data_IF_843151513808
#
_entry.id   IF_843151513808
#
_cell.length_a   1.000
_cell.length_b   1.000
_cell.length_c   1.000
_cell.angle_alpha   90.00
_cell.angle_beta   90.00
_cell.angle_gamma   90.00
#
_symmetry.space_group_name_H-M   'P 1'
#
loop_
_entity.id
_entity.type
_entity.pdbx_description
1 polymer ?
#
# COMPACT_ATOMS: atom_id res chain seq x y z
N UNK A 1 -6.17 3.60 -19.58
CA UNK A 1 -5.49 2.62 -20.36
C UNK A 1 -4.06 1.64 -20.73
N UNK A 2 -2.80 2.39 -20.68
CA UNK A 2 -1.95 1.52 -20.77
C UNK A 2 -1.45 0.94 -19.20
N UNK A 3 -2.24 1.37 -18.51
CA UNK A 3 -2.24 0.36 -16.58
C UNK A 3 -3.13 -1.21 -16.69
N UNK A 4 -3.81 -0.95 -17.83
CA UNK A 4 -4.93 -2.37 -17.91
C UNK A 4 -3.70 -3.41 -19.14
N UNK A 5 -2.52 -2.60 -19.88
CA UNK A 5 -2.28 -4.31 -20.04
C UNK A 5 -0.69 -4.80 -19.35
N UNK A 6 -0.85 -4.03 -18.18
CA UNK A 6 0.49 -4.24 -17.42
C UNK A 6 -0.24 -5.40 -16.01
N UNK A 7 -1.71 -5.73 -15.85
CA UNK A 7 -2.02 -6.40 -15.16
C UNK A 7 -2.56 -7.80 -16.09
N UNK A 8 -2.67 -7.52 -17.33
CA UNK A 8 -3.04 -8.88 -18.17
C UNK A 8 -1.56 -9.06 -18.68
N UNK A 9 -0.46 -8.75 -18.78
CA UNK A 9 1.07 -8.88 -19.18
C UNK A 9 1.44 -10.51 -17.77
N UNK A 10 0.81 -10.07 -16.68
CA UNK A 10 1.32 -11.42 -15.96
C UNK A 10 0.67 -12.36 -16.43
N UNK A 11 -0.19 -12.54 -17.27
CA UNK A 11 -0.89 -13.92 -17.80
C UNK A 11 0.12 -14.51 -18.76
N UNK A 12 1.55 -14.27 -19.35
CA UNK A 12 2.02 -14.52 -20.54
C UNK A 12 3.59 -15.17 -19.89
N UNK A 13 3.73 -15.05 -19.06
CA UNK A 13 5.15 -15.80 -18.64
C UNK A 13 4.83 -16.63 -17.40
N UNK A 14 4.49 -18.27 -17.78
CA UNK A 14 4.06 -19.56 -17.42
C UNK A 14 5.28 -19.47 -16.34
N UNK A 15 5.25 -18.55 -15.18
CA UNK A 15 5.56 -18.66 -13.87
C UNK A 15 4.54 -18.44 -12.77
N UNK A 16 4.42 -19.64 -12.16
CA UNK A 16 3.24 -20.29 -11.54
C UNK A 16 2.08 -18.79 -11.14
N UNK A 17 0.79 -18.82 -11.39
CA UNK A 17 0.04 -18.40 -10.60
C UNK A 17 -0.15 -18.89 -9.07
N UNK A 18 0.79 -17.95 -8.17
CA UNK A 18 0.43 -18.20 -7.31
C UNK A 18 -0.34 -18.15 -5.80
N UNK A 19 -0.56 -18.75 -5.16
CA UNK A 19 -1.95 -19.03 -4.96
C UNK A 19 -2.08 -17.94 -3.80
N UNK A 20 -2.87 -17.16 -3.38
CA UNK A 20 -3.62 -15.83 -2.90
C UNK A 20 -3.74 -16.21 -1.60
N UNK A 21 -3.86 -15.56 -0.62
CA UNK A 21 -4.62 -15.67 0.76
C UNK A 21 -5.04 -14.32 1.37
N UNK A 22 -6.28 -13.99 1.47
CA UNK A 22 -6.71 -12.60 1.66
C UNK A 22 -7.12 -12.99 3.53
N UNK A 23 -6.29 -11.83 4.04
CA UNK A 23 -6.12 -10.91 5.68
C UNK A 23 -7.65 -9.86 5.73
N UNK A 24 -8.55 -10.21 6.27
CA UNK A 24 -9.88 -9.29 5.84
C UNK A 24 -9.82 -8.59 7.54
N UNK A 25 -9.51 -7.50 7.80
CA UNK A 25 -9.73 -6.75 9.10
C UNK A 25 -11.74 -6.17 9.07
N UNK A 26 -12.38 -6.91 10.02
CA UNK A 26 -13.88 -6.82 9.72
C UNK A 26 -14.02 -5.51 10.97
N UNK A 27 -14.70 -4.42 10.40
CA UNK A 27 -15.25 -3.35 10.73
C UNK A 27 -16.48 -3.19 10.68
N UNK A 28 -16.79 -1.86 10.09
CA UNK A 28 -18.20 -1.57 9.49
C UNK A 28 -18.41 -1.95 8.17
N UNK A 29 -17.32 -1.84 7.20
CA UNK A 29 -17.58 -1.60 5.41
C UNK A 29 -17.86 -3.19 5.20
N UNK A 30 -18.54 -3.86 5.45
CA UNK A 30 -18.85 -5.16 5.47
C UNK A 30 -19.10 -5.08 3.49
N UNK A 31 -20.04 -4.52 2.98
CA UNK A 31 -19.75 -4.37 1.30
C UNK A 31 -17.98 -4.13 0.66
N UNK A 32 -17.98 -3.05 1.25
CA UNK A 32 -15.95 -3.12 0.61
C UNK A 32 -15.31 -4.22 0.54
N UNK A 33 -15.50 -4.86 2.21
CA UNK A 33 -14.75 -6.15 1.82
C UNK A 33 -15.15 -7.47 0.81
N UNK A 34 -16.70 -7.07 0.94
CA UNK A 34 -16.92 -8.15 -0.61
C UNK A 34 -16.44 -8.10 -1.93
N UNK A 35 -16.42 -6.14 -2.03
CA UNK A 35 -15.99 -5.81 -2.94
C UNK A 35 -14.21 -6.33 -3.58
N UNK A 36 -13.78 -5.84 -3.02
CA UNK A 36 -12.47 -6.02 -2.80
C UNK A 36 -11.78 -7.73 -2.68
N UNK A 37 -12.17 -8.53 -1.93
CA UNK A 37 -12.76 -10.14 -2.11
C UNK A 37 -12.92 -10.22 -3.57
N UNK A 38 -14.11 -9.92 -4.06
CA UNK A 38 -14.41 -10.25 -5.38
C UNK A 38 -13.36 -9.65 -6.77
N UNK A 39 -12.79 -8.64 -6.25
CA UNK A 39 -12.05 -8.46 -6.82
C UNK A 39 -10.96 -9.03 -7.09
N UNK A 40 -9.76 -9.38 -5.86
CA UNK A 40 -9.58 -9.85 -6.17
C UNK A 40 -9.37 -11.60 -6.67
N UNK A 41 -10.38 -12.00 -6.36
CA UNK A 41 -11.00 -13.59 -6.68
C UNK A 41 -10.92 -13.58 -8.53
N UNK A 42 -11.47 -12.49 -8.71
CA UNK A 42 -11.27 -12.31 -10.73
C UNK A 42 -10.05 -12.41 -11.22
N UNK A 43 -9.07 -11.85 -10.57
CA UNK A 43 -7.77 -11.76 -11.04
C UNK A 43 -6.54 -12.90 -10.73
N UNK A 44 -6.58 -13.89 -9.69
CA UNK A 44 -6.11 -14.72 -8.51
C UNK A 44 -7.02 -15.80 -8.17
N UNK A 45 -6.27 -16.99 -8.15
CA UNK A 45 -6.62 -18.41 -7.34
C UNK A 45 -6.75 -17.79 -6.04
N UNK A 46 -7.65 -17.59 -5.21
CA UNK A 46 -8.01 -17.71 -3.60
C UNK A 46 -7.75 -18.85 -2.74
N UNK A 47 -7.15 -19.24 -2.63
CA UNK A 47 -6.52 -20.17 -1.39
C UNK A 47 -7.61 -20.47 -0.08
N UNK A 48 -7.10 -19.18 0.55
CA UNK A 48 -7.56 -18.69 2.11
C UNK A 48 -8.07 -17.48 2.14
N UNK A 49 -8.95 -17.59 3.01
CA UNK A 49 -9.43 -15.93 3.37
C UNK A 49 -9.49 -16.22 5.12
N UNK A 50 -9.02 -15.01 5.99
CA UNK A 50 -8.90 -14.59 6.94
C UNK A 50 -9.75 -13.30 7.15
N UNK A 51 -10.66 -13.47 8.52
CA UNK A 51 -11.33 -12.68 8.47
C UNK A 51 -10.89 -12.45 9.74
N UNK A 52 -10.24 -11.12 10.47
CA UNK A 52 -9.90 -10.68 11.48
C UNK A 52 -11.38 -10.04 12.42
N UNK A 53 -11.82 -10.26 13.15
CA UNK A 53 -12.85 -9.59 14.08
C UNK A 53 -12.31 -8.91 15.12
N UNK A 54 -13.25 -7.91 15.62
CA UNK A 54 -13.27 -7.82 17.06
C UNK A 54 -13.53 -8.21 18.12
N UNK A 55 -12.99 -9.37 19.26
CA UNK A 55 -13.52 -9.53 19.98
C UNK A 55 -13.90 -8.83 21.71
N UNK A 56 -13.70 -7.85 21.65
CA UNK A 56 -14.08 -6.62 22.54
C UNK A 56 -15.18 -6.86 22.81
N UNK A 57 -15.66 -6.41 24.00
CA UNK A 57 -17.32 -6.29 24.66
C UNK A 57 -18.05 -4.69 24.46
N UNK A 58 -17.68 -4.13 23.29
CA UNK A 58 -18.29 -2.91 23.06
C UNK A 58 -19.29 -2.60 21.94
N UNK A 59 -19.63 -1.53 21.36
CA UNK A 59 -20.52 -1.10 20.49
C UNK A 59 -19.75 -1.61 18.96
N UNK A 60 -18.24 -1.50 19.39
CA UNK A 60 -17.70 -1.50 17.65
C UNK A 60 -17.57 -3.08 17.55
N UNK A 61 -16.98 -3.59 18.75
CA UNK A 61 -16.88 -5.29 18.44
C UNK A 61 -18.03 -6.21 18.47
N UNK A 62 -19.42 -5.31 18.60
CA UNK A 62 -20.78 -6.02 18.70
C UNK A 62 -20.73 -6.25 16.61
N UNK A 63 -20.80 -5.21 16.50
CA UNK A 63 -20.81 -4.75 14.95
C UNK A 63 -19.90 -5.84 14.33
N UNK A 64 -18.57 -5.82 14.75
CA UNK A 64 -17.66 -6.30 13.73
C UNK A 64 -18.06 -8.09 13.88
N UNK A 65 -18.60 -8.50 14.84
CA UNK A 65 -18.95 -9.72 15.11
C UNK A 65 -20.46 -10.44 14.04
N UNK A 66 -20.92 -9.46 14.14
CA UNK A 66 -22.03 -9.74 12.87
C UNK A 66 -22.18 -9.29 11.90
N UNK A 67 -20.62 -8.38 11.27
CA UNK A 67 -20.34 -8.89 10.21
C UNK A 67 -19.52 -9.93 9.68
N UNK A 68 -18.80 -9.84 10.45
CA UNK A 68 -17.60 -11.69 10.57
C UNK A 68 -18.49 -12.66 10.40
N UNK A 69 -19.57 -12.80 11.06
CA UNK A 69 -20.65 -13.87 10.71
C UNK A 69 -21.40 -13.53 9.30
N UNK A 70 -21.77 -12.79 9.27
CA UNK A 70 -22.31 -12.41 7.59
C UNK A 70 -21.62 -12.38 6.53
N UNK A 71 -19.87 -12.39 6.41
CA UNK A 71 -19.27 -12.40 5.93
C UNK A 71 -18.53 -13.98 5.54
N UNK A 72 -18.35 -14.48 6.52
CA UNK A 72 -18.32 -15.46 6.80
C UNK A 72 -19.14 -16.76 5.33
N UNK A 73 -20.42 -16.52 5.75
CA UNK A 73 -21.69 -16.94 5.12
C UNK A 73 -21.67 -16.49 4.03
N UNK A 74 -20.94 -15.04 3.41
CA UNK A 74 -21.39 -14.73 1.97
C UNK A 74 -20.03 -14.96 1.05
N UNK A 75 -19.09 -14.97 1.90
CA UNK A 75 -17.28 -15.68 0.75
C UNK A 75 -17.57 -16.88 1.15
N UNK A 76 -18.14 -17.98 2.05
CA UNK A 76 -18.24 -19.39 2.01
C UNK A 76 -18.31 -19.86 0.05
N UNK A 77 -17.81 -20.59 -0.56
CA UNK A 77 -17.92 -21.16 -1.57
C UNK A 77 -17.68 -22.53 -1.83
N UNK A 78 -17.89 -23.57 -2.89
CA UNK A 78 -17.48 -24.76 -2.75
C UNK A 78 -16.67 -25.27 -1.78
N UNK A 79 -16.46 -26.04 -0.84
CA UNK A 79 -15.29 -26.55 -0.18
C UNK A 79 -13.91 -25.78 0.77
N UNK A 80 -14.52 -24.42 0.63
CA UNK A 80 -13.77 -23.27 1.46
C UNK A 80 -14.46 -22.48 2.11
N UNK A 81 -14.52 -22.44 3.17
CA UNK A 81 -15.18 -21.11 4.30
C UNK A 81 -14.09 -20.04 5.05
N UNK A 82 -14.35 -18.99 4.89
CA UNK A 82 -13.20 -18.04 5.94
C UNK A 82 -12.78 -18.69 6.94
N UNK A 83 -11.73 -18.28 7.45
CA UNK A 83 -11.13 -18.68 9.13
C UNK A 83 -11.70 -17.16 10.23
N UNK A 84 -12.47 -17.46 10.77
CA UNK A 84 -12.49 -16.55 12.05
C UNK A 84 -11.62 -16.43 12.77
N UNK A 85 -10.92 -14.96 13.01
CA UNK A 85 -9.97 -14.98 13.95
C UNK A 85 -10.57 -13.88 14.95
N UNK A 86 -10.73 -13.76 15.92
CA UNK A 86 -10.80 -12.99 17.12
C UNK A 86 -9.83 -12.21 17.72
N UNK A 87 -9.12 -10.86 17.37
CA UNK A 87 -8.17 -9.95 17.90
C UNK A 87 -8.68 -8.50 18.56
N UNK A 88 -8.19 -8.19 19.21
CA UNK A 88 -8.11 -6.77 19.62
C UNK A 88 -8.13 -5.63 18.66
N UNK A 89 -8.57 -5.22 18.26
CA UNK A 89 -7.85 -4.32 17.14
C UNK A 89 -7.32 -2.86 17.41
N UNK A 90 -7.28 -2.44 18.28
CA UNK A 90 -7.10 -1.24 19.31
C UNK A 90 -5.70 -1.63 19.94
N UNK A 91 -5.24 -3.14 20.37
CA UNK A 91 -4.03 -3.54 20.33
C UNK A 91 -3.07 -3.83 19.53
N UNK A 92 -2.16 -2.88 19.12
CA UNK A 92 -1.33 -3.19 18.20
C UNK A 92 -0.20 -4.64 18.32
N UNK A 93 -0.36 -4.86 19.71
CA UNK A 93 0.34 -6.48 20.08
C UNK A 93 -0.48 -7.20 19.51
N UNK A 94 -1.55 -7.54 19.86
CA UNK A 94 -2.74 -8.40 20.01
C UNK A 94 -2.34 -8.44 17.81
N UNK A 95 -3.00 -7.29 17.31
CA UNK A 95 -3.38 -7.42 16.04
C UNK A 95 -1.27 -7.73 15.01
N UNK A 96 -0.29 -7.62 15.89
CA UNK A 96 0.74 -8.14 14.91
C UNK A 96 1.22 -9.36 15.42
N UNK A 97 0.59 -9.98 16.64
CA UNK A 97 1.07 -11.19 16.74
C UNK A 97 -0.09 -11.69 16.30
N UNK A 98 -1.29 -11.85 15.72
CA UNK A 98 -2.25 -12.39 15.43
C UNK A 98 -1.62 -12.54 13.63
N UNK A 99 -1.52 -11.03 13.02
CA UNK A 99 -0.91 -11.01 11.81
C UNK A 99 0.54 -12.03 11.56
N UNK A 100 1.28 -11.82 11.92
CA UNK A 100 2.65 -12.33 12.06
C UNK A 100 2.51 -14.33 12.25
N UNK A 101 1.15 -14.84 13.37
CA UNK A 101 0.85 -16.33 12.89
C UNK A 101 0.60 -16.63 11.51
N UNK A 102 -0.43 -15.85 11.60
CA UNK A 102 -1.03 -16.16 9.62
C UNK A 102 0.28 -15.89 8.99
N UNK A 103 0.96 -14.71 8.52
CA UNK A 103 1.66 -14.83 7.22
C UNK A 103 2.76 -15.69 7.86
N UNK A 104 3.49 -16.33 8.67
CA UNK A 104 4.67 -17.01 8.65
C UNK A 104 4.06 -18.62 8.38
N UNK A 105 2.71 -18.99 8.28
CA UNK A 105 1.87 -20.09 8.28
C UNK A 105 1.48 -20.12 6.25
N UNK A 106 1.58 -18.96 5.99
CA UNK A 106 0.70 -19.15 4.96
C UNK A 106 2.37 -18.97 3.55
N UNK A 107 2.83 -17.53 4.34
CA UNK A 107 3.89 -17.19 3.57
C UNK A 107 4.99 -18.76 3.39
N UNK A 108 5.06 -19.35 4.12
CA UNK A 108 5.90 -20.75 4.60
C UNK A 108 5.51 -21.86 3.65
N UNK A 109 3.81 -21.45 3.35
CA UNK A 109 3.56 -22.52 1.96
C UNK A 109 3.76 -21.82 0.22
N UNK A 110 4.33 -20.71 0.49
CA UNK A 110 4.68 -19.94 -0.72
C UNK A 110 3.70 -19.39 -1.44
N UNK A 111 3.16 -18.83 -0.55
CA UNK A 111 1.68 -17.93 -1.02
C UNK A 111 2.29 -16.52 -0.93
N UNK A 112 0.99 -16.21 -1.89
CA UNK A 112 1.18 -14.44 -1.89
C UNK A 112 0.18 -13.87 -0.89
N UNK A 113 0.25 -12.99 -0.16
CA UNK A 113 -0.44 -12.50 1.23
C UNK A 113 -1.29 -10.97 1.32
N UNK A 114 -2.47 -10.81 0.65
CA UNK A 114 -3.12 -9.39 0.46
C UNK A 114 -4.18 -8.97 2.25
N UNK A 115 -3.05 -8.83 3.31
CA UNK A 115 -4.31 -7.91 3.73
C UNK A 115 -4.69 -6.67 3.63
N UNK A 116 -6.64 -6.58 3.90
CA UNK A 116 -7.11 -5.81 3.86
C UNK A 116 -7.40 -4.62 5.01
N UNK A 117 -6.37 -4.02 4.59
CA UNK A 117 -7.06 -2.69 5.96
C UNK A 117 -7.92 -1.50 5.60
N UNK A 118 -8.69 -2.14 5.51
CA UNK A 118 -10.11 -1.24 5.15
C UNK A 118 -10.87 -0.72 6.02
N UNK A 119 -11.36 -2.11 6.95
CA UNK A 119 -12.10 -1.66 8.33
C UNK A 119 -10.80 -1.96 9.91
N UNK A 120 -10.22 -1.23 9.58
CA UNK A 120 -9.03 -1.69 10.81
C UNK A 120 -8.98 -0.38 11.47
N UNK A 121 -8.20 -0.54 12.67
CA UNK A 121 -7.89 0.75 13.15
C UNK A 121 -6.45 1.19 13.28
N UNK A 122 -6.11 2.54 13.80
CA UNK A 122 -4.54 3.25 13.41
C UNK A 122 -3.55 1.81 13.52
N UNK A 123 -3.83 1.60 15.17
CA UNK A 123 -2.63 0.06 15.15
C UNK A 123 -3.09 -0.62 14.18
N UNK A 124 -3.77 -1.05 14.03
CA UNK A 124 -3.90 -2.15 12.57
C UNK A 124 -3.36 -1.43 11.38
N UNK A 125 -3.53 -0.71 10.67
CA UNK A 125 -2.90 -0.79 9.82
C UNK A 125 -1.29 -0.24 9.97
N UNK A 126 -1.05 -0.01 11.24
CA UNK A 126 0.56 -0.08 11.85
C UNK A 126 0.88 -1.37 11.72
N UNK A 127 0.13 -1.97 12.47
CA UNK A 127 0.89 -3.92 12.24
C UNK A 127 0.97 -4.46 11.16
N UNK A 128 -0.27 -4.15 10.26
CA UNK A 128 -0.31 -4.62 8.98
C UNK A 128 0.98 -4.64 8.24
N UNK A 129 1.37 -2.76 8.42
CA UNK A 129 2.50 -2.34 7.53
C UNK A 129 3.75 -2.97 8.20
N UNK A 130 4.03 -2.63 9.12
CA UNK A 130 4.91 -3.33 9.78
C UNK A 130 5.16 -4.86 9.83
N UNK A 131 4.28 -5.96 9.42
CA UNK A 131 4.30 -6.78 9.61
C UNK A 131 4.30 -7.58 7.97
N UNK A 132 3.97 -6.67 6.76
CA UNK A 132 4.22 -6.76 5.42
C UNK A 132 5.51 -6.44 5.18
N UNK A 133 5.74 -5.63 5.62
CA UNK A 133 7.61 -5.42 5.70
C UNK A 133 8.36 -6.49 6.14
N UNK A 134 8.13 -7.50 7.25
CA UNK A 134 8.98 -8.88 7.38
C UNK A 134 8.97 -9.75 6.78
N UNK A 135 7.78 -9.81 5.22
CA UNK A 135 7.44 -11.07 4.68
C UNK A 135 7.69 -10.78 3.06
N UNK A 136 8.20 -11.71 2.77
CA UNK A 136 8.13 -11.75 0.78
C UNK A 136 7.13 -11.90 0.51
N UNK A 137 6.57 -10.92 -0.61
CA UNK A 137 5.28 -11.06 -1.30
C UNK A 137 4.04 -10.91 -0.32
N UNK A 138 3.94 -9.82 0.59
CA UNK A 138 2.80 -9.43 1.11
C UNK A 138 2.39 -8.17 0.49
N UNK A 139 0.88 -7.86 0.45
CA UNK A 139 0.60 -6.56 0.28
C UNK A 139 0.11 -6.32 1.22
N UNK A 140 -0.14 -4.72 1.60
CA UNK A 140 -0.92 -4.33 2.14
C UNK A 140 -2.13 -3.71 1.08
N UNK A 141 -3.57 -3.47 1.16
CA UNK A 141 -4.50 -2.77 0.33
C UNK A 141 -5.71 -2.08 1.25
N UNK A 142 -6.13 -1.12 0.73
CA UNK A 142 -7.65 -0.27 1.10
C UNK A 142 -8.51 -0.22 -0.17
N UNK A 143 -9.58 -0.52 0.15
CA UNK A 143 -10.84 -0.30 -0.64
C UNK A 143 -11.52 1.12 -0.50
N UNK A 144 -11.82 1.96 -1.23
CA UNK A 144 -11.95 3.26 -1.00
C UNK A 144 -13.79 3.04 -0.82
N UNK A 145 -13.97 4.19 0.00
CA UNK A 145 -15.52 3.98 -0.01
C UNK A 145 -16.10 4.90 -1.39
N UNK A 146 -17.17 4.51 -2.28
CA UNK A 146 -17.68 6.13 -3.13
C UNK A 146 -18.02 6.56 -2.59
N UNK A 147 -18.26 6.85 -1.31
CA UNK A 147 -19.21 7.96 -0.25
C UNK A 147 -18.34 8.17 1.54
N UNK A 148 -18.36 9.28 1.08
CA UNK A 148 -17.31 9.62 2.47
C UNK A 148 -18.46 9.47 4.04
N UNK A 149 -17.98 8.98 4.83
CA UNK A 149 -17.91 9.52 6.36
C UNK A 149 -19.63 9.85 7.05
N UNK A 150 -19.50 9.22 8.36
CA UNK A 150 -20.54 8.69 8.82
C UNK A 150 -20.36 9.14 10.61
N UNK A 151 -21.15 9.76 11.54
CA UNK A 151 -21.07 9.62 12.99
C UNK A 151 -22.04 8.05 13.45
N UNK A 152 -21.66 7.59 14.21
CA UNK A 152 -21.94 6.39 14.64
C UNK A 152 -22.70 6.58 15.66
N UNK A 153 -24.34 5.92 16.08
CA UNK A 153 -25.16 6.04 16.94
C UNK A 153 -24.63 4.56 17.94
N UNK A 154 -25.57 4.89 19.29
CA UNK A 154 -25.29 4.07 20.39
C UNK A 154 -26.02 2.42 19.98
N UNK A 155 -25.59 1.45 20.20
CA UNK A 155 -25.87 0.25 19.93
C UNK A 155 -27.61 0.08 20.61
N UNK A 156 -28.05 -1.71 19.73
CA UNK A 156 -29.23 -1.77 20.35
C UNK A 156 -30.67 -0.87 19.88
N UNK A 157 -29.97 0.25 18.92
CA UNK A 157 -31.62 1.06 19.09
C UNK A 157 -31.74 1.08 17.52
N UNK A 158 -33.05 1.82 17.36
CA UNK A 158 -33.54 1.45 15.78
C UNK A 158 -32.23 2.58 14.49
N UNK A 159 -32.24 3.67 15.38
CA UNK A 159 -30.84 4.47 15.18
C UNK A 159 -29.49 3.72 14.33
N UNK A 160 -29.27 2.79 15.48
CA UNK A 160 -27.82 2.01 14.95
C UNK A 160 -28.32 0.92 13.93
N UNK A 161 -29.51 0.60 13.69
CA UNK A 161 -30.12 0.06 12.69
C UNK A 161 -30.06 0.42 11.33
N UNK A 162 -31.15 1.53 11.38
CA UNK A 162 -30.57 2.10 9.55
C UNK A 162 -29.34 2.40 9.58
N UNK A 163 -28.38 3.66 10.26
CA UNK A 163 -27.23 3.52 10.10
C UNK A 163 -26.24 2.34 9.72
N UNK A 164 -26.37 1.23 10.38
CA UNK A 164 -25.46 0.24 10.72
C UNK A 164 -25.88 -0.20 8.99
N UNK A 165 -27.15 -0.62 8.43
CA UNK A 165 -27.63 -1.05 7.27
C UNK A 165 -27.21 -0.37 6.35
N UNK A 166 -27.14 1.18 6.22
CA UNK A 166 -26.53 2.28 5.50
C UNK A 166 -25.18 1.99 5.41
N UNK A 167 -24.28 2.21 6.10
CA UNK A 167 -22.70 2.19 6.20
C UNK A 167 -22.08 0.83 5.51
N UNK A 168 -22.68 -0.26 6.29
CA UNK A 168 -22.46 -1.93 5.76
C UNK A 168 -22.69 -2.13 4.47
N UNK A 169 -23.50 -1.24 3.52
CA UNK A 169 -23.73 -1.08 1.85
C UNK A 169 -23.06 -0.41 1.23
N UNK A 170 -21.91 0.66 1.88
CA UNK A 170 -21.64 1.31 1.01
C UNK A 170 -20.29 0.52 -0.07
N UNK A 171 -20.56 0.65 -1.16
CA UNK A 171 -20.28 -0.13 -2.24
C UNK A 171 -18.40 0.59 -2.10
N UNK A 172 -17.62 -0.30 -2.31
CA UNK A 172 -16.10 -0.13 -2.92
C UNK A 172 -15.54 0.68 -4.29
N UNK A 173 -14.64 1.52 -4.59
CA UNK A 173 -14.26 1.72 -5.13
C UNK A 173 -13.09 0.74 -5.74
N UNK A 174 -12.03 0.84 -6.47
CA UNK A 174 -11.14 -0.15 -6.93
C UNK A 174 -10.16 -0.34 -6.02
N UNK A 175 -9.76 -1.39 -5.08
CA UNK A 175 -9.05 -1.77 -4.38
C UNK A 175 -7.48 -1.11 -4.53
N UNK A 176 -6.88 -0.24 -3.61
CA UNK A 176 -5.67 0.21 -3.95
C UNK A 176 -4.85 -0.36 -3.09
N UNK A 177 -3.76 -0.33 -3.63
CA UNK A 177 -2.63 -1.56 -2.92
C UNK A 177 -1.46 -0.05 -2.28
N UNK A 178 -1.11 0.29 -0.77
CA UNK A 178 -0.70 0.44 -0.02
C UNK A 178 1.18 -0.01 -0.28
N UNK A 179 1.63 0.78 -1.17
CA UNK A 179 2.83 0.48 -1.81
C UNK A 179 3.81 1.16 -0.23
N UNK A 180 4.34 -0.44 -0.31
CA UNK A 180 5.65 -0.80 0.68
C UNK A 180 6.88 -0.78 0.03
N UNK A 181 8.27 -0.15 0.72
CA UNK A 181 9.63 -0.39 0.26
C UNK A 181 9.61 -2.08 0.44
N UNK A 182 10.78 -2.56 0.03
CA UNK A 182 11.20 -3.99 -0.26
C UNK A 182 12.05 -4.34 1.15
N UNK A 183 12.49 -3.04 1.76
CA UNK A 183 13.41 -3.54 2.53
C UNK A 183 13.00 -2.07 3.67
N UNK A 184 13.53 -2.08 5.16
CA UNK A 184 13.49 -0.56 5.79
C UNK A 184 15.04 0.35 4.67
N UNK A 185 14.74 1.45 4.18
CA UNK A 185 14.94 1.89 3.07
C UNK A 185 15.91 3.29 4.09
N UNK A 186 17.16 3.80 3.67
CA UNK A 186 18.12 4.49 3.92
C UNK A 186 17.28 5.23 2.59
N UNK A 187 17.71 6.92 2.72
CA UNK A 187 17.15 7.83 1.86
C UNK A 187 18.29 7.74 0.21
N UNK A 188 17.37 7.65 -0.63
CA UNK A 188 18.27 7.45 -2.01
C UNK A 188 19.36 8.22 -1.44
N UNK A 189 20.81 8.05 -2.29
CA UNK A 189 21.86 9.05 -2.88
C UNK A 189 21.39 9.66 -4.09
N UNK A 190 21.64 10.92 -4.49
CA UNK A 190 21.66 11.92 -5.17
C UNK A 190 22.14 11.27 -6.57
N UNK A 191 23.13 10.12 -6.94
CA UNK A 191 22.88 9.45 -7.81
C UNK A 191 21.64 8.63 -8.02
N UNK A 192 21.28 7.74 -7.14
CA UNK A 192 19.85 7.05 -6.85
C UNK A 192 18.89 8.42 -7.30
N UNK A 193 18.12 8.88 -6.91
CA UNK A 193 17.43 10.14 -6.85
C UNK A 193 17.45 10.24 -8.45
N UNK A 194 18.93 10.53 -9.03
CA UNK A 194 18.69 11.01 -10.51
C UNK A 194 18.44 9.80 -11.24
N UNK A 195 18.25 8.61 -10.94
CA UNK A 195 18.00 7.39 -11.92
C UNK A 195 16.58 7.33 -11.67
N UNK A 196 16.28 7.56 -10.04
CA UNK A 196 14.41 7.67 -10.12
C UNK A 196 14.10 8.14 -10.88
N UNK A 197 14.42 9.87 -11.06
CA UNK A 197 13.96 10.91 -11.96
C UNK A 197 13.35 10.59 -13.19
N UNK A 198 15.35 10.18 -14.10
CA UNK A 198 15.14 9.65 -15.35
C UNK A 198 14.44 8.84 -15.51
N UNK A 199 13.76 8.13 -14.96
CA UNK A 199 13.03 6.43 -14.86
C UNK A 199 11.68 7.58 -14.89
N UNK A 200 11.23 7.91 -13.70
CA UNK A 200 9.62 8.96 -13.71
C UNK A 200 9.25 9.54 -14.82
N UNK A 201 10.38 10.66 -15.62
CA UNK A 201 10.48 11.32 -16.66
C UNK A 201 10.06 10.49 -17.89
N UNK A 202 10.22 9.10 -17.78
CA UNK A 202 10.34 8.53 -18.61
C UNK A 202 9.60 7.70 -18.98
N UNK A 203 7.70 7.53 -18.20
CA UNK A 203 7.30 6.75 -18.58
C UNK A 203 7.07 5.75 -17.33
N UNK A 204 8.32 5.49 -16.46
CA UNK A 204 8.68 4.38 -15.46
C UNK A 204 9.70 3.23 -15.97
N UNK A 205 10.34 3.38 -16.99
CA UNK A 205 10.77 2.34 -17.80
C UNK A 205 12.32 2.30 -18.39
N UNK A 206 13.14 1.51 -18.99
CA UNK A 206 14.30 1.42 -19.49
C UNK A 206 14.37 0.53 -19.95
N UNK A 207 14.74 0.66 -21.39
CA UNK A 207 14.91 -0.78 -22.23
C UNK A 207 16.46 -1.72 -21.65
N UNK A 208 17.40 -0.93 -21.15
CA UNK A 208 18.84 -1.17 -20.52
C UNK A 208 19.20 -0.31 -19.33
N UNK A 209 20.34 -0.52 -19.02
CA UNK A 209 21.15 0.27 -17.77
C UNK A 209 21.96 1.16 -18.90
N UNK A 210 21.86 1.11 -19.69
CA UNK A 210 23.12 2.31 -21.21
C UNK A 210 22.24 3.01 -21.19
N UNK A 211 20.82 3.25 -21.23
CA UNK A 211 19.42 4.05 -22.07
C UNK A 211 19.52 4.78 -20.32
N UNK A 212 19.49 4.08 -19.17
CA UNK A 212 19.50 4.97 -17.94
C UNK A 212 20.65 5.93 -17.66
N UNK A 213 21.87 5.43 -17.98
CA UNK A 213 23.45 6.14 -17.94
C UNK A 213 22.89 7.51 -19.12
N UNK A 214 22.50 7.55 -20.34
CA UNK A 214 22.47 8.27 -21.07
C UNK A 214 21.52 9.12 -20.45
N UNK A 215 20.26 9.02 -20.08
CA UNK A 215 19.47 9.97 -19.59
C UNK A 215 19.94 10.60 -18.44
N UNK A 216 20.65 9.95 -17.23
CA UNK A 216 21.28 10.99 -16.32
C UNK A 216 22.24 11.79 -17.09
N UNK A 217 22.33 11.50 -18.22
CA UNK A 217 23.88 12.82 -18.92
C UNK A 217 25.42 12.43 -18.87
N UNK A 218 25.30 10.84 -18.28
CA UNK A 218 27.09 10.59 -18.50
C UNK A 218 27.41 9.62 -19.86
N UNK A 219 28.51 9.32 -19.70
CA UNK A 219 28.87 8.66 -21.31
C UNK A 219 28.99 6.85 -20.55
N UNK A 220 28.06 6.24 -21.63
CA UNK A 220 27.66 5.32 -21.50
C UNK A 220 28.57 4.20 -22.24
N UNK A 221 29.34 4.78 -22.79
CA UNK A 221 30.95 3.92 -23.26
C UNK A 221 31.90 3.37 -22.17
N UNK A 222 32.08 4.41 -21.17
CA UNK A 222 32.91 4.53 -20.00
C UNK A 222 32.80 3.22 -18.99
N UNK A 223 33.82 2.41 -18.86
CA UNK A 223 33.65 1.00 -18.02
C UNK A 223 33.44 1.44 -16.78
N UNK A 224 34.12 2.69 -16.16
CA UNK A 224 33.91 3.10 -14.90
C UNK A 224 32.42 3.41 -14.57
N UNK A 225 31.80 3.99 -15.29
CA UNK A 225 30.67 4.43 -15.15
C UNK A 225 29.34 3.97 -15.63
N UNK A 226 29.39 2.81 -16.34
CA UNK A 226 29.26 1.32 -16.27
C UNK A 226 29.38 0.24 -15.21
N UNK A 227 29.95 0.49 -14.60
CA UNK A 227 30.57 -0.34 -12.92
C UNK A 227 29.29 0.52 -12.24
N UNK A 228 29.71 1.63 -12.45
CA UNK A 228 28.61 2.53 -11.36
C UNK A 228 27.37 2.53 -11.51
N UNK A 229 27.09 2.08 -12.76
CA UNK A 229 25.57 2.05 -12.45
C UNK A 229 25.04 0.44 -12.33
N UNK A 230 25.84 -0.09 -12.44
CA UNK A 230 25.24 -1.76 -12.02
C UNK A 230 25.39 -2.00 -10.91
N UNK A 231 25.84 -0.96 -10.40
CA UNK A 231 25.71 -1.02 -8.26
C UNK A 231 24.56 -0.58 -7.85
N UNK A 232 24.46 0.63 -8.75
CA UNK A 232 23.26 1.42 -8.08
C UNK A 232 21.87 0.72 -8.67
N UNK A 233 21.87 0.12 -9.63
CA UNK A 233 21.00 -0.84 -10.27
C UNK A 233 21.00 -1.80 -9.54
N UNK A 234 21.39 -2.76 -9.24
CA UNK A 234 21.14 -3.85 -8.34
C UNK A 234 21.03 -3.52 -6.60
N UNK A 235 21.43 -2.18 -5.92
CA UNK A 235 21.01 -1.52 -4.95
C UNK A 235 19.65 -1.24 -5.17
N UNK A 236 18.82 -0.43 -6.12
CA UNK A 236 17.91 -0.01 -6.18
C UNK A 236 17.04 -1.37 -6.77
N UNK A 237 17.37 -2.24 -6.92
CA UNK A 237 16.63 -3.62 -7.16
C UNK A 237 16.44 -3.99 -5.91
N UNK A 238 17.95 -4.23 -4.68
CA UNK A 238 17.45 -4.75 -3.59
C UNK A 238 16.65 -3.88 -2.64
N UNK A 239 16.53 -2.78 -2.64
CA UNK A 239 15.64 -1.83 -2.23
C UNK A 239 14.24 -1.68 -2.41
N UNK A 240 14.02 -2.54 -3.67
CA UNK A 240 12.67 -2.45 -4.33
C UNK A 240 12.11 -1.25 -4.55
N UNK A 241 13.03 -0.48 -4.99
CA UNK A 241 12.80 0.64 -5.70
C UNK A 241 12.17 0.30 -6.94
N UNK A 242 12.92 -0.39 -7.91
CA UNK A 242 13.01 -0.53 -9.36
C UNK A 242 12.88 -2.38 -9.24
N UNK A 243 12.48 -3.11 -10.62
CA UNK A 243 12.21 -4.14 -10.73
C UNK A 243 12.48 -4.52 -12.05
N UNK A 244 13.36 -5.53 -12.28
CA UNK A 244 13.36 -6.32 -13.90
C UNK A 244 12.12 -6.93 -14.31
N UNK A 245 11.84 -6.73 -15.63
CA UNK A 245 11.26 -6.99 -16.74
C UNK A 245 11.50 -8.42 -17.87
N UNK A 246 11.54 -9.78 -17.39
CA UNK A 246 12.09 -10.73 -18.30
C UNK A 246 11.61 -11.72 -19.35
N UNK A 247 10.73 -10.38 -19.95
CA UNK A 247 9.48 -11.15 -20.58
C UNK A 247 10.27 -10.80 -22.26
N UNK A 248 11.20 -9.83 -22.27
CA UNK A 248 12.55 -9.56 -23.34
C UNK A 248 13.84 -10.22 -23.36
N UNK A 249 14.49 -11.01 -24.56
CA UNK A 249 15.78 -10.81 -24.42
C UNK A 249 17.02 -10.12 -23.88
N UNK A 250 16.46 -8.65 -23.70
CA UNK A 250 17.16 -7.48 -22.76
C UNK A 250 16.35 -7.44 -21.47
N UNK A 251 17.01 -7.27 -20.67
CA UNK A 251 17.09 -7.05 -19.23
C UNK A 251 16.04 -5.36 -18.68
N UNK A 252 15.35 -5.78 -19.34
CA UNK A 252 14.43 -4.01 -19.07
C UNK A 252 14.22 -3.81 -17.13
N UNK A 253 14.57 -2.77 -16.85
CA UNK A 253 14.41 -2.30 -15.51
C UNK A 253 12.79 -1.09 -16.16
N UNK A 254 12.51 -1.07 -14.50
CA UNK A 254 10.76 -0.49 -14.52
C UNK A 254 10.79 -0.32 -13.07
N UNK A 255 10.45 1.31 -12.84
CA UNK A 255 9.69 1.30 -11.18
C UNK A 255 9.12 0.30 -11.44
N UNK A 256 9.31 0.03 -9.63
CA UNK A 256 8.10 -0.80 -8.69
C UNK A 256 7.11 0.11 -8.39
N UNK A 257 6.11 0.35 -7.85
CA UNK A 257 5.05 0.28 -7.22
C UNK A 257 5.20 1.86 -6.21
N UNK A 258 6.03 1.14 -5.11
CA UNK A 258 6.75 1.86 -3.85
C UNK A 258 7.38 3.06 -5.08
N UNK A 259 8.81 2.63 -5.89
CA UNK A 259 9.72 3.38 -6.74
C UNK A 259 9.24 4.95 -7.54
N UNK A 260 8.08 3.89 -7.76
CA UNK A 260 7.29 5.51 -8.94
C UNK A 260 6.60 6.39 -7.62
N UNK A 261 5.92 5.95 -6.56
CA UNK A 261 5.31 7.17 -5.52
C UNK A 261 6.97 7.79 -4.97
N UNK A 262 7.80 7.20 -4.73
CA UNK A 262 9.05 7.80 -4.15
C UNK A 262 9.59 8.86 -5.15
N UNK A 263 9.57 8.15 -6.70
CA UNK A 263 10.16 9.65 -7.92
C UNK A 263 9.67 10.40 -7.53
N UNK A 264 8.39 10.89 -7.84
CA UNK A 264 6.88 11.80 -7.61
C UNK A 264 7.37 12.51 -6.19
N UNK A 265 7.21 11.87 -5.22
CA UNK A 265 7.87 12.65 -3.78
C UNK A 265 9.29 13.62 -4.47
N UNK A 266 10.32 12.66 -4.40
CA UNK A 266 12.20 13.59 -4.59
C UNK A 266 11.29 14.81 -5.84
N UNK A 267 10.86 14.28 -6.57
CA UNK A 267 10.65 15.30 -8.22
C UNK A 267 9.73 16.62 -7.30
N UNK A 268 8.84 16.62 -6.66
CA UNK A 268 7.98 17.15 -6.26
C UNK A 268 8.74 18.18 -5.14
N UNK A 269 9.82 17.75 -3.97
CA UNK A 269 10.33 18.35 -3.23
C UNK A 269 11.55 19.04 -3.80
N UNK A 270 12.37 18.68 -5.07
CA UNK A 270 12.86 19.30 -5.86
C UNK A 270 12.18 20.82 -6.68
N UNK A 271 11.22 20.48 -6.72
CA UNK A 271 10.28 21.82 -7.24
C UNK A 271 9.55 22.69 -6.14
N UNK A 272 9.90 22.33 -5.15
CA UNK A 272 9.66 23.30 -4.01
C UNK A 272 10.85 24.07 -3.60
N UNK A 273 11.78 23.50 -4.22
CA UNK A 273 13.69 24.33 -3.39
C UNK A 273 14.00 25.22 -4.51
N UNK A 274 13.33 25.89 -5.66
CA UNK A 274 14.07 26.90 -6.91
C UNK A 274 13.60 28.31 -6.21
N UNK A 275 12.37 28.27 -5.28
CA UNK A 275 11.44 29.57 -5.38
C UNK A 275 11.42 30.64 -4.02
N UNK A 276 11.68 29.30 -2.75
CA UNK A 276 11.25 30.04 -1.29
C UNK A 276 12.32 30.89 -0.52
N UNK A 277 13.43 31.28 -1.15
CA UNK A 277 14.22 32.56 -0.87
C UNK A 277 14.12 33.97 -0.47
N UNK A 278 13.16 34.04 -1.79
CA UNK A 278 13.15 36.04 -1.75
C UNK A 278 11.74 36.39 -1.20
N UNK A 279 11.52 36.22 -0.03
CA UNK A 279 10.54 37.57 0.61
C UNK A 279 10.56 37.32 1.96
N UNK A 280 11.24 37.25 2.94
CA UNK A 280 10.79 37.65 4.28
C UNK A 280 11.50 39.32 4.23
N UNK A 281 10.62 40.28 4.02
CA UNK A 281 11.15 41.72 4.37
C UNK A 281 11.03 42.14 5.72
N UNK A 282 11.89 42.19 6.60
CA UNK A 282 11.98 42.63 7.96
C UNK A 282 10.47 43.76 7.96
N UNK A 283 9.92 43.10 8.50
CA UNK A 283 8.83 44.66 8.66
C UNK A 283 9.40 44.86 9.99
N UNK A 284 10.03 46.05 10.21
CA UNK A 284 10.76 46.98 11.36
C UNK A 284 9.48 47.53 11.87
N UNK A 285 9.45 47.04 13.47
CA UNK A 285 8.68 47.41 14.30
C UNK A 285 8.75 49.19 14.61
N UNK A 286 7.14 49.40 14.74
CA UNK A 286 7.42 51.05 14.99
C UNK A 286 7.96 51.62 16.26
N UNK A 287 8.15 52.26 16.03
CA UNK A 287 8.95 53.33 17.65
C UNK A 287 7.80 53.58 18.97
N UNK A 288 8.31 52.74 19.86
CA UNK A 288 8.22 53.29 21.36
C UNK A 288 7.74 54.76 21.02
N UNK A 289 6.54 55.30 21.03
CA UNK A 289 6.31 56.70 21.94
C UNK A 289 5.59 56.52 23.10
N UNK A 290 6.17 56.74 24.09
CA UNK A 290 5.80 57.30 25.44
C UNK A 290 5.74 58.49 25.29
N UNK A 291 4.64 58.99 25.61
CA UNK A 291 3.97 60.00 26.56
C UNK A 291 2.76 60.43 26.43
N UNK A 292 2.20 60.17 28.36
CA UNK A 292 2.04 60.93 29.00
C UNK A 292 1.40 61.96 28.63
N UNK A 293 -0.11 62.01 29.46
CA UNK A 293 -0.31 62.84 30.43
C UNK A 293 -1.88 62.76 30.18
N UNK A 294 -2.61 63.50 31.73
CA UNK A 294 -3.94 63.35 31.54
C UNK A 294 -5.19 62.87 31.58
#
# INVERSE_FOLDING_TARGET
MLELERLSTVKATGDGAGMVTLICFVGYDFQRIIDGVNFFRANYPIEAIYLLYDKKKDVYGYASRLNAKALENALSFAGSKPTLVPLNPQSYEDVFATLYKILKEESGKGRKVLIDATSTSKEGIGAAVTCALMFYDVGVYIVPPNERGWHIPTPNTPEFNEWFNKVRNVRGLQPQLIYLPGQRLDQPSEDEERILLALESRGGKAESIKSIIEWCGEDSSSPAVKNKYSRLIRKLLKDGLIQLDFSTKTKRVKLSGFGKVLAKAIKSAKVQKPEAVISVKRQEAPPSDIEATL
#
